data_IF_581964236892
#
_entry.id   IF_581964236892
#
_cell.length_a   1.000
_cell.length_b   1.000
_cell.length_c   1.000
_cell.angle_alpha   90.00
_cell.angle_beta   90.00
_cell.angle_gamma   90.00
#
_symmetry.space_group_name_H-M   'P 1'
#
loop_
_entity.id
_entity.type
_entity.pdbx_description
1 polymer ?
#
# COMPACT_ATOMS: atom_id res chain seq x y z
N UNK A 1 -3.14 6.36 19.22
CA UNK A 1 -3.58 6.65 20.98
C UNK A 1 -4.72 7.83 21.02
N UNK A 2 -4.08 9.02 20.54
CA UNK A 2 -5.34 10.19 20.97
C UNK A 2 -6.38 10.17 19.79
N UNK A 3 -6.61 9.45 18.98
CA UNK A 3 -8.17 8.94 18.22
C UNK A 3 -8.93 8.45 19.26
N UNK A 4 -8.31 7.19 19.80
CA UNK A 4 -8.67 6.42 21.02
C UNK A 4 -9.19 7.29 21.67
N UNK A 5 -8.66 7.32 22.78
CA UNK A 5 -8.25 8.47 23.99
C UNK A 5 -9.60 9.59 23.98
N UNK A 6 -9.64 10.27 22.58
CA UNK A 6 -10.39 11.25 22.43
C UNK A 6 -12.05 10.52 21.91
N UNK A 7 -11.99 9.86 21.17
CA UNK A 7 -13.50 9.07 21.36
C UNK A 7 -14.01 8.72 22.17
N UNK A 8 -12.38 7.63 23.58
CA UNK A 8 -13.67 7.33 24.83
C UNK A 8 -14.29 8.48 25.94
N UNK A 9 -12.96 9.58 25.54
CA UNK A 9 -13.33 11.06 26.18
C UNK A 9 -15.10 11.61 25.93
N UNK A 10 -15.50 11.53 24.16
CA UNK A 10 -16.14 12.23 23.95
C UNK A 10 -17.32 11.29 24.25
N UNK A 11 -17.60 10.33 24.60
CA UNK A 11 -18.60 9.03 24.63
C UNK A 11 -18.32 9.00 26.25
N UNK A 12 -18.15 10.14 27.28
CA UNK A 12 -18.93 9.79 28.52
C UNK A 12 -18.43 8.04 29.51
N UNK A 13 -17.81 7.93 29.16
CA UNK A 13 -17.17 6.60 30.65
C UNK A 13 -18.07 5.37 30.30
N UNK A 14 -19.01 5.35 29.59
CA UNK A 14 -19.71 4.14 29.11
C UNK A 14 -19.33 3.58 28.32
N UNK A 15 -18.14 3.87 27.84
CA UNK A 15 -18.19 3.05 25.98
C UNK A 15 -16.86 1.83 26.60
N UNK A 16 -17.71 0.62 26.58
CA UNK A 16 -16.32 -0.54 26.58
C UNK A 16 -15.45 -0.73 25.75
N UNK A 17 -14.08 -1.28 25.83
CA UNK A 17 -13.19 -1.53 24.73
C UNK A 17 -14.01 -2.34 23.60
N UNK A 18 -14.72 -3.34 23.61
CA UNK A 18 -15.59 -4.17 22.95
C UNK A 18 -16.53 -2.70 21.80
N UNK A 19 -17.23 -1.47 22.73
CA UNK A 19 -18.13 -0.95 21.97
C UNK A 19 -17.33 -0.06 21.05
N UNK A 20 -15.68 0.38 21.98
CA UNK A 20 -14.81 1.45 20.84
C UNK A 20 -14.83 0.03 19.29
N UNK A 21 -14.34 -0.80 19.76
CA UNK A 21 -13.46 -1.73 18.52
C UNK A 21 -14.74 -1.81 17.48
N UNK A 22 -16.25 -2.37 18.20
CA UNK A 22 -17.18 -2.48 17.21
C UNK A 22 -17.95 -1.22 16.38
N UNK A 23 -18.08 -0.03 17.20
CA UNK A 23 -18.14 1.24 16.70
C UNK A 23 -17.57 1.31 15.76
N UNK A 24 -15.63 1.36 15.66
CA UNK A 24 -14.69 1.42 14.74
C UNK A 24 -14.75 0.87 13.65
N UNK A 25 -14.84 -0.58 13.99
CA UNK A 25 -14.96 -1.69 12.49
C UNK A 25 -16.01 -1.59 12.14
N UNK A 26 -16.86 -0.67 11.99
CA UNK A 26 -18.33 -0.92 11.49
C UNK A 26 -18.53 0.73 10.90
N UNK A 27 -17.45 1.71 11.38
CA UNK A 27 -17.70 2.93 10.92
C UNK A 27 -16.37 3.04 9.53
N UNK A 28 -17.33 3.59 8.46
CA UNK A 28 -16.86 3.98 7.08
C UNK A 28 -15.83 4.92 7.34
N UNK A 29 -15.45 5.69 8.65
CA UNK A 29 -14.61 6.53 8.79
C UNK A 29 -13.19 6.10 8.88
N UNK A 30 -12.85 4.83 8.86
CA UNK A 30 -11.59 3.81 9.33
C UNK A 30 -10.96 3.77 7.82
N UNK A 31 -9.97 4.55 7.40
CA UNK A 31 -9.93 4.11 5.97
C UNK A 31 -8.56 3.56 5.83
N UNK A 32 -7.85 3.03 7.81
CA UNK A 32 -6.91 2.37 7.78
C UNK A 32 -7.22 1.28 7.88
N UNK A 33 -8.00 0.52 7.85
CA UNK A 33 -8.61 -0.84 8.29
C UNK A 33 -9.24 -1.27 6.78
N UNK A 34 -9.45 -0.88 6.16
CA UNK A 34 -10.41 -1.25 5.20
C UNK A 34 -9.59 -1.25 3.72
N UNK A 35 -8.78 -2.15 3.07
CA UNK A 35 -8.37 -2.05 2.01
C UNK A 35 -8.94 -1.74 0.75
N UNK A 36 -8.31 -0.81 -0.31
CA UNK A 36 -8.69 -0.39 -1.23
C UNK A 36 -7.75 0.04 -2.00
N UNK A 37 -8.05 0.01 -3.48
CA UNK A 37 -6.98 0.20 -4.46
C UNK A 37 -5.71 1.37 -4.56
N UNK A 38 -4.63 0.84 -3.92
CA UNK A 38 -3.78 1.81 -3.75
C UNK A 38 -3.19 3.34 -4.74
N UNK A 39 -3.86 2.37 -6.31
CA UNK A 39 -3.52 3.50 -6.99
C UNK A 39 -1.39 4.23 -7.16
N UNK A 40 -1.53 5.04 -7.71
CA UNK A 40 0.18 5.25 -7.68
C UNK A 40 1.10 5.31 -6.78
N UNK A 41 0.27 5.25 -5.75
CA UNK A 41 1.41 4.94 -4.76
C UNK A 41 2.22 3.40 -4.53
N UNK A 42 1.33 2.77 -5.57
CA UNK A 42 2.00 1.11 -5.58
C UNK A 42 2.93 1.17 -6.67
N UNK A 43 3.71 2.11 -7.21
CA UNK A 43 4.06 2.16 -8.17
C UNK A 43 5.53 2.50 -6.99
N UNK A 44 5.35 2.47 -5.88
CA UNK A 44 6.85 2.33 -5.24
C UNK A 44 7.30 1.12 -5.26
N UNK A 45 6.82 0.31 -5.07
CA UNK A 45 6.57 -1.30 -4.83
C UNK A 45 7.22 -1.80 -6.79
N UNK A 46 6.75 -1.37 -7.77
CA UNK A 46 7.19 -1.50 -9.06
C UNK A 46 8.40 -0.63 -9.57
N UNK A 47 8.76 0.31 -8.96
CA UNK A 47 9.63 0.80 -8.61
C UNK A 47 11.19 -0.41 -8.16
N UNK A 48 10.72 -0.45 -7.34
CA UNK A 48 11.68 -1.35 -6.15
C UNK A 48 11.87 -2.60 -7.65
N UNK A 49 11.18 -2.68 -8.00
CA UNK A 49 11.32 -4.26 -9.01
C UNK A 49 12.01 -3.77 -10.29
N UNK A 50 12.13 -2.34 -10.74
CA UNK A 50 12.92 -1.53 -11.79
C UNK A 50 14.02 -1.36 -11.56
N UNK A 51 14.04 -1.32 -10.15
CA UNK A 51 15.75 -1.00 -9.44
C UNK A 51 16.70 -2.04 -9.22
N UNK A 52 15.74 -3.37 -8.63
CA UNK A 52 16.63 -4.22 -8.40
C UNK A 52 16.92 -5.39 -9.90
N UNK A 53 16.46 -4.75 -11.38
CA UNK A 53 17.14 -5.49 -12.42
C UNK A 53 18.14 -4.56 -12.61
N UNK A 54 18.75 -3.59 -12.17
CA UNK A 54 20.07 -2.85 -12.69
C UNK A 54 20.06 -1.55 -13.27
N UNK A 55 20.98 -1.24 -13.47
CA UNK A 55 21.15 0.45 -13.69
C UNK A 55 20.75 0.56 -15.49
N UNK A 56 20.99 -0.36 -16.10
CA UNK A 56 20.60 -0.58 -17.52
C UNK A 56 19.13 -0.50 -17.76
N UNK A 57 18.23 -1.09 -16.62
CA UNK A 57 17.01 -0.61 -16.52
C UNK A 57 16.44 0.37 -16.00
N UNK A 58 17.08 1.20 -14.73
CA UNK A 58 17.05 2.52 -14.68
C UNK A 58 17.41 3.41 -16.03
N UNK A 59 18.10 3.36 -16.78
CA UNK A 59 19.22 4.42 -17.56
C UNK A 59 18.35 4.47 -18.74
N UNK A 60 17.85 3.47 -19.10
CA UNK A 60 16.53 3.10 -20.40
C UNK A 60 15.48 4.02 -20.46
N UNK A 61 15.12 4.92 -21.27
CA UNK A 61 14.01 5.63 -21.82
C UNK A 61 12.75 4.65 -22.11
N UNK A 62 11.28 5.53 -21.88
CA UNK A 62 10.18 4.83 -22.57
C UNK A 62 9.73 5.91 -22.90
N UNK A 63 8.99 5.83 -24.34
CA UNK A 63 8.44 6.91 -25.43
C UNK A 63 7.18 6.61 -25.16
N UNK A 64 6.94 8.15 -25.10
CA UNK A 64 5.23 8.08 -24.92
C UNK A 64 4.65 9.32 -25.62
N UNK A 65 4.62 8.30 -26.57
CA UNK A 65 3.85 9.48 -27.72
C UNK A 65 2.45 9.81 -27.95
N UNK A 66 1.56 9.13 -26.98
CA UNK A 66 -0.02 9.05 -27.46
C UNK A 66 -0.70 9.61 -25.67
N UNK A 67 0.12 9.70 -24.80
CA UNK A 67 -0.44 9.68 -23.10
C UNK A 67 -1.35 8.34 -22.84
N UNK A 68 -0.79 7.22 -23.87
CA UNK A 68 -1.49 5.97 -23.09
C UNK A 68 -0.74 4.78 -23.99
N UNK A 69 -0.73 3.78 -23.02
CA UNK A 69 -0.11 2.07 -22.96
C UNK A 69 -1.36 1.80 -24.17
N UNK A 70 -1.13 1.44 -25.26
CA UNK A 70 -1.79 0.16 -25.76
C UNK A 70 -1.25 -1.35 -25.59
N UNK A 71 -2.45 -1.83 -24.82
CA UNK A 71 -2.50 -3.70 -24.81
C UNK A 71 -3.74 -3.95 -25.82
N UNK A 72 -3.77 -5.39 -25.96
CA UNK A 72 -4.45 -6.01 -26.60
C UNK A 72 -5.70 -5.73 -27.05
N UNK A 73 -6.48 -5.59 -25.25
CA UNK A 73 -7.98 -5.07 -25.21
C UNK A 73 -8.31 -4.20 -24.71
N UNK A 74 -7.24 -3.70 -23.82
CA UNK A 74 -7.82 -2.25 -23.16
C UNK A 74 -6.52 -1.35 -23.38
N UNK A 75 -6.14 -0.26 -22.97
CA UNK A 75 -5.40 0.87 -22.61
C UNK A 75 -5.12 1.23 -21.14
N UNK A 76 -3.65 1.72 -21.15
CA UNK A 76 -3.65 2.48 -19.76
C UNK A 76 -3.19 3.77 -20.15
N UNK A 77 -3.94 4.57 -19.75
CA UNK A 77 -3.63 5.71 -20.01
C UNK A 77 -3.19 6.89 -18.47
N UNK A 78 -2.24 7.80 -18.90
CA UNK A 78 -2.16 8.92 -18.13
C UNK A 78 -3.01 9.79 -17.25
N UNK A 79 -2.53 10.25 -16.26
CA UNK A 79 -3.50 10.98 -15.71
C UNK A 79 -4.10 12.20 -16.78
N UNK A 80 -5.38 12.27 -17.33
CA UNK A 80 -5.51 13.09 -18.24
C UNK A 80 -4.93 13.27 -19.20
N UNK A 81 -4.21 12.04 -19.44
CA UNK A 81 -3.88 11.69 -20.58
C UNK A 81 -3.04 12.06 -21.69
N UNK A 82 -2.30 13.10 -20.65
CA UNK A 82 -0.92 13.80 -20.85
C UNK A 82 0.24 13.10 -21.40
N UNK A 83 0.46 13.63 -22.87
CA UNK A 83 1.59 12.97 -23.42
C UNK A 83 3.08 13.74 -22.82
N UNK A 84 4.08 12.63 -23.01
CA UNK A 84 5.59 12.83 -22.12
C UNK A 84 6.47 12.85 -23.14
N UNK A 85 6.85 12.22 -24.07
CA UNK A 85 7.76 11.98 -24.78
C UNK A 85 8.43 10.70 -24.94
N UNK A 86 9.73 11.31 -24.82
CA UNK A 86 10.51 10.46 -23.87
C UNK A 86 10.87 10.86 -22.62
N UNK A 87 10.71 9.52 -21.92
CA UNK A 87 10.68 9.66 -20.49
C UNK A 87 11.95 8.40 -19.71
N UNK A 88 12.65 9.38 -19.15
CA UNK A 88 13.59 8.08 -17.76
C UNK A 88 12.37 7.99 -16.32
N UNK A 89 13.10 6.71 -16.14
CA UNK A 89 12.86 6.47 -14.44
C UNK A 89 12.34 8.00 -13.33
N UNK A 90 13.64 8.62 -13.55
CA UNK A 90 13.48 9.61 -12.40
C UNK A 90 12.02 11.10 -12.98
N UNK A 91 11.79 11.27 -13.70
CA UNK A 91 10.89 11.65 -14.69
C UNK A 91 9.33 11.00 -14.64
N UNK A 92 9.41 9.74 -14.86
CA UNK A 92 8.41 8.99 -14.67
C UNK A 92 8.01 8.55 -13.12
N UNK A 93 9.01 8.85 -12.35
CA UNK A 93 8.24 8.32 -10.85
C UNK A 93 8.30 10.20 -10.47
N UNK A 94 8.49 10.96 -10.82
CA UNK A 94 7.94 11.99 -10.47
C UNK A 94 6.81 12.86 -10.88
N UNK A 95 6.59 12.41 -12.19
CA UNK A 95 5.06 12.69 -12.85
C UNK A 95 4.10 11.90 -12.59
N UNK A 96 4.55 10.18 -11.86
CA UNK A 96 3.56 9.34 -11.55
C UNK A 96 2.84 8.88 -13.07
N UNK A 97 4.06 8.81 -14.51
CA UNK A 97 3.34 8.43 -15.57
C UNK A 97 2.94 7.24 -15.50
N UNK A 98 2.12 6.53 -16.08
CA UNK A 98 1.32 5.38 -15.99
C UNK A 98 1.49 4.70 -17.11
N UNK A 99 2.30 5.34 -18.23
CA UNK A 99 2.56 4.32 -19.53
C UNK A 99 4.37 3.66 -19.11
N UNK A 100 5.12 4.79 -18.62
CA UNK A 100 6.21 3.93 -18.34
C UNK A 100 6.28 3.05 -17.19
N UNK A 101 5.04 2.96 -15.65
CA UNK A 101 5.61 1.87 -15.26
C UNK A 101 4.77 0.32 -15.41
N UNK A 102 3.69 0.45 -16.17
CA UNK A 102 3.21 -0.65 -17.24
C UNK A 102 4.17 -1.45 -18.07
N UNK A 103 4.18 -0.69 -18.71
CA UNK A 103 5.27 -0.77 -19.70
C UNK A 103 6.64 -1.44 -19.11
N UNK A 104 7.00 -1.00 -18.02
CA UNK A 104 8.41 -1.34 -17.50
C UNK A 104 7.98 -2.66 -16.76
N UNK A 105 6.62 -2.69 -15.90
CA UNK A 105 6.36 -4.00 -15.34
C UNK A 105 6.07 -5.11 -16.63
N UNK A 106 5.84 -4.75 -17.78
CA UNK A 106 5.29 -6.03 -18.74
C UNK A 106 6.93 -6.18 -19.28
N UNK A 107 7.58 -5.53 -19.55
CA UNK A 107 9.20 -5.93 -20.64
C UNK A 107 10.01 -6.48 -19.74
N UNK A 108 9.94 -5.31 -18.17
CA UNK A 108 11.72 -6.01 -17.50
C UNK A 108 11.59 -6.63 -16.04
N UNK A 109 10.13 -6.54 -15.44
CA UNK A 109 9.69 -6.56 -14.07
C UNK A 109 9.14 -7.90 -13.96
N UNK A 110 8.02 -8.16 -14.95
CA UNK A 110 7.29 -9.50 -14.76
C UNK A 110 6.43 -10.05 -13.62
N UNK A 111 5.74 -10.82 -13.64
CA UNK A 111 4.87 -11.34 -13.00
C UNK A 111 5.56 -11.90 -11.85
N UNK A 112 6.02 -12.80 -11.98
CA UNK A 112 7.20 -13.34 -10.80
C UNK A 112 7.89 -12.75 -9.94
N UNK A 113 8.32 -11.82 -10.38
CA UNK A 113 8.84 -10.50 -9.54
C UNK A 113 7.94 -9.38 -9.32
N UNK A 114 6.83 -9.39 -9.53
CA UNK A 114 6.14 -8.49 -9.09
C UNK A 114 5.16 -9.17 -7.90
N UNK A 115 5.61 -10.66 -7.97
CA UNK A 115 4.67 -11.78 -6.74
C UNK A 115 5.53 -11.38 -5.88
N UNK A 116 7.04 -11.94 -6.08
CA UNK A 116 7.88 -11.74 -4.82
C UNK A 116 7.66 -10.33 -4.20
N UNK A 117 8.16 -9.45 -4.97
CA UNK A 117 8.00 -8.23 -3.82
C UNK A 117 6.64 -8.01 -3.42
N UNK A 118 5.74 -8.68 -3.96
CA UNK A 118 4.67 -8.73 -2.81
C UNK A 118 4.72 -9.62 -1.50
N UNK A 119 5.16 -10.56 -1.80
CA UNK A 119 5.24 -11.76 -0.44
C UNK A 119 6.30 -10.60 0.22
N UNK A 120 7.55 -10.08 0.21
CA UNK A 120 8.57 -9.19 0.71
C UNK A 120 7.84 -8.44 1.64
N UNK A 121 6.71 -7.83 1.12
CA UNK A 121 6.11 -6.30 1.30
C UNK A 121 4.77 -7.10 2.42
N UNK A 122 5.05 -8.29 2.09
CA UNK A 122 3.89 -8.81 3.16
C UNK A 122 2.27 -8.63 2.59
N UNK A 123 2.04 -8.04 1.59
CA UNK A 123 1.03 -8.18 0.78
C UNK A 123 0.40 -9.54 0.60
N UNK A 124 -0.89 -9.50 0.80
CA UNK A 124 -1.71 -11.12 0.93
C UNK A 124 -1.46 -11.77 2.17
N UNK A 125 -0.85 -11.50 2.81
CA UNK A 125 -0.31 -11.97 3.94
C UNK A 125 -1.29 -11.26 5.48
N UNK A 126 -1.35 -12.15 6.21
CA UNK A 126 -1.96 -11.50 7.82
C UNK A 126 -0.59 -10.62 8.46
N UNK A 127 -1.43 -9.51 8.48
CA UNK A 127 -0.59 -8.31 9.21
C UNK A 127 -1.68 -8.35 10.41
N UNK A 128 -0.68 -8.41 12.01
CA UNK A 128 -0.77 -7.96 12.83
C UNK A 128 -0.29 -6.93 13.73
N UNK A 129 -0.68 -6.15 14.21
CA UNK A 129 -0.36 -4.82 14.88
C UNK A 129 -1.14 -5.40 16.79
N UNK A 130 -1.14 -4.01 17.39
CA UNK A 130 -1.93 -4.25 18.67
C UNK A 130 -3.49 -4.53 18.40
N UNK A 131 -4.33 -4.95 17.17
CA UNK A 131 -5.28 -4.83 16.58
C UNK A 131 -5.15 -5.39 15.00
N UNK A 132 -6.22 -6.39 14.93
CA UNK A 132 -6.33 -7.21 13.38
C UNK A 132 -6.29 -5.97 12.16
N UNK A 133 -5.54 -6.40 11.37
CA UNK A 133 -5.39 -5.29 10.36
C UNK A 133 -6.00 -5.81 8.69
N UNK A 134 -7.21 -5.41 8.20
CA UNK A 134 -7.81 -6.31 7.01
C UNK A 134 -6.48 -6.57 6.04
N UNK A 135 -6.38 -8.28 5.59
CA UNK A 135 -5.74 -8.66 4.45
C UNK A 135 -5.64 -7.35 3.36
N UNK A 136 -4.39 -7.24 2.83
CA UNK A 136 -4.23 -6.27 1.82
C UNK A 136 -4.64 -7.80 0.54
N UNK A 137 -5.06 -7.42 -0.42
CA UNK A 137 -5.62 -8.76 -1.70
C UNK A 137 -4.58 -8.18 -2.59
N UNK A 138 -3.60 -9.10 -3.32
CA UNK A 138 -3.25 -9.19 -4.29
C UNK A 138 -3.01 -10.66 -5.10
N UNK A 139 -4.06 -10.51 -6.27
CA UNK A 139 -4.45 -11.33 -7.33
C UNK A 139 -4.70 -10.93 -8.28
N UNK A 140 -3.99 -11.68 -9.08
CA UNK A 140 -4.20 -11.38 -10.51
C UNK A 140 -3.54 -12.59 -11.76
N UNK A 141 -4.04 -12.54 -12.70
CA UNK A 141 -3.62 -13.31 -14.02
C UNK A 141 -2.31 -12.93 -14.80
N UNK A 142 -1.48 -13.80 -15.11
CA UNK A 142 -0.13 -14.11 -15.62
C UNK A 142 -0.73 -13.58 -17.44
N UNK A 143 -1.09 -12.27 -17.32
CA UNK A 143 -0.81 -11.59 -18.93
C UNK A 143 -1.06 -10.29 -18.39
N UNK A 144 -0.33 -9.29 -19.50
CA UNK A 144 0.54 -7.96 -19.74
C UNK A 144 -0.87 -7.15 -19.50
N UNK A 145 -2.43 -7.44 -19.64
CA UNK A 145 -3.41 -6.22 -19.33
C UNK A 145 -3.36 -6.67 -17.87
N UNK A 146 -3.32 -7.52 -17.08
CA UNK A 146 -3.24 -7.30 -15.53
C UNK A 146 -2.42 -6.82 -14.59
N UNK A 147 -0.90 -7.30 -15.56
CA UNK A 147 0.38 -6.95 -14.79
C UNK A 147 0.61 -5.16 -14.98
N UNK A 148 0.15 -4.80 -16.24
CA UNK A 148 0.13 -3.57 -16.40
C UNK A 148 -0.73 -2.60 -15.42
N UNK A 149 -1.81 -2.77 -15.34
CA UNK A 149 -3.09 -2.36 -14.32
C UNK A 149 -2.28 -2.34 -12.86
N UNK A 150 -1.95 -3.44 -12.43
CA UNK A 150 -1.09 -3.87 -11.28
C UNK A 150 -0.19 -3.28 -10.85
N UNK A 151 0.67 -3.19 -12.01
CA UNK A 151 2.00 -1.87 -11.96
C UNK A 151 2.29 -0.76 -11.02
N UNK A 152 0.59 0.21 -11.55
CA UNK A 152 -0.12 1.11 -11.19
C UNK A 152 -1.07 1.15 -10.04
N UNK A 153 -0.95 0.34 -9.38
CA UNK A 153 -1.73 -0.38 -8.29
C UNK A 153 -3.68 -0.04 -8.18
N UNK A 154 -3.93 -0.43 -9.62
CA UNK A 154 -5.03 -0.79 -10.63
C UNK A 154 -5.59 -2.19 -10.34
N UNK A 155 -6.78 -2.67 -10.58
CA UNK A 155 -7.17 -3.95 -10.82
C UNK A 155 -7.39 -4.74 -9.57
N UNK A 156 -6.71 -5.67 -9.55
CA UNK A 156 -6.75 -6.65 -8.09
C UNK A 156 -6.11 -6.04 -6.95
N UNK A 157 -5.40 -5.35 -7.04
CA UNK A 157 -4.19 -4.76 -5.37
C UNK A 157 -5.44 -3.79 -4.94
N UNK A 158 -5.52 -4.07 -3.47
CA UNK A 158 -6.40 -3.34 -2.20
C UNK A 158 -4.98 -3.52 -1.39
N UNK A 159 -4.74 -2.36 -0.33
CA UNK A 159 -4.13 -2.48 0.55
C UNK A 159 -5.12 -1.45 1.30
N UNK A 160 -5.00 -1.42 2.47
CA UNK A 160 -4.93 -0.34 3.93
C UNK A 160 -4.01 0.79 3.75
N UNK A 161 -4.18 1.73 3.94
CA UNK A 161 -3.42 3.33 4.30
C UNK A 161 -2.38 2.94 5.20
N UNK A 162 -2.50 1.94 6.24
CA UNK A 162 -1.53 1.48 7.33
C UNK A 162 -0.61 0.64 6.46
N UNK A 163 -0.89 -0.26 5.82
CA UNK A 163 -0.07 -1.00 5.02
C UNK A 163 0.75 -0.55 3.77
N UNK A 164 0.23 0.48 3.09
CA UNK A 164 0.67 1.89 2.41
C UNK A 164 1.75 2.66 3.18
N UNK A 165 1.61 2.96 4.37
CA UNK A 165 2.54 3.61 4.64
C UNK A 165 3.96 2.96 5.24
N UNK A 166 3.32 1.44 5.59
CA UNK A 166 4.21 0.46 5.84
C UNK A 166 5.53 0.19 4.67
N UNK A 167 5.16 0.31 3.48
CA UNK A 167 5.63 0.29 2.23
C UNK A 167 6.47 1.00 1.77
N UNK A 168 6.04 1.82 2.09
CA UNK A 168 6.35 3.67 2.06
C UNK A 168 7.84 4.01 2.83
N UNK A 169 7.32 3.15 4.01
CA UNK A 169 8.48 3.37 4.79
C UNK A 169 9.61 2.71 5.04
N UNK A 170 9.20 1.09 4.30
CA UNK A 170 10.11 0.26 4.08
C UNK A 170 11.07 1.15 2.63
N UNK A 171 10.45 1.85 1.56
CA UNK A 171 11.31 2.48 0.36
C UNK A 171 12.24 3.37 1.33
N UNK A 172 11.60 4.41 2.47
CA UNK A 172 12.52 5.35 2.66
C UNK A 172 13.28 4.86 3.91
N UNK A 173 13.25 4.04 4.63
CA UNK A 173 14.40 3.07 5.77
C UNK A 173 15.44 2.53 5.08
N UNK A 174 15.87 1.95 3.98
CA UNK A 174 16.38 1.03 3.76
C UNK A 174 16.11 0.03 3.58
N UNK A 175 14.77 -0.67 3.04
CA UNK A 175 14.45 -1.58 3.45
C UNK A 175 13.59 -2.13 4.79
N UNK A 176 13.80 -0.99 5.94
CA UNK A 176 13.06 -1.74 6.97
C UNK A 176 11.83 -1.41 6.94
N UNK A 177 10.86 -1.74 7.52
CA UNK A 177 9.69 -1.95 7.96
C UNK A 177 9.33 -2.11 9.47
N UNK A 178 9.06 -1.06 9.88
CA UNK A 178 8.80 -1.62 11.65
C UNK A 178 7.48 -1.89 11.83
N UNK A 179 6.70 -2.86 13.02
CA UNK A 179 6.11 -3.14 12.96
C UNK A 179 5.06 -1.90 13.87
N UNK A 180 3.76 -1.98 13.23
CA UNK A 180 2.93 -0.61 13.67
C UNK A 180 2.44 -1.06 15.10
N UNK A 181 2.01 -0.65 15.91
CA UNK A 181 1.67 -0.17 17.17
C UNK A 181 0.96 1.52 17.59
N UNK A 182 -0.16 0.92 18.51
CA UNK A 182 -1.19 2.23 19.04
C UNK A 182 -0.49 2.04 20.70
N UNK A 183 -0.42 0.63 21.05
CA UNK A 183 -0.27 0.83 22.36
C UNK A 183 1.22 0.75 23.07
N UNK A 184 1.56 1.61 23.72
CA UNK A 184 2.65 1.99 23.87
C UNK A 184 3.44 1.09 25.26
N UNK A 185 2.35 1.07 25.87
CA UNK A 185 2.46 0.19 27.62
C UNK A 185 1.14 -0.20 28.30
N UNK A 186 0.83 -1.44 28.64
CA UNK A 186 -0.59 -1.65 29.25
C UNK A 186 -0.08 -1.63 30.85
N UNK A 187 -0.81 -1.15 32.04
CA UNK A 187 -0.43 -1.36 33.26
C UNK A 187 -1.30 -1.72 33.81
N UNK A 188 -1.09 -3.08 34.57
CA UNK A 188 -2.06 -3.55 35.52
C UNK A 188 -2.03 -2.94 37.00
N UNK A 189 -3.05 -2.56 37.40
CA UNK A 189 -3.28 -1.88 38.29
C UNK A 189 -3.59 -3.16 39.66
N UNK A 190 -2.82 -2.99 40.65
CA UNK A 190 -3.24 -4.08 41.29
C UNK A 190 -4.27 -3.43 43.06
N UNK A 191 -5.62 -3.44 42.61
CA UNK A 191 -6.34 -3.44 43.43
C UNK A 191 -5.16 -3.62 45.22
N UNK A 192 -5.28 -2.62 45.66
CA UNK A 192 -4.98 -3.05 47.38
C UNK A 192 -6.38 -3.27 47.85
N UNK A 193 -6.24 -4.94 48.15
CA UNK A 193 -7.39 -5.38 49.31
C UNK A 193 -6.90 -4.42 50.16
N UNK A 194 -7.77 -3.76 50.56
CA UNK A 194 -7.80 -3.30 52.23
C UNK A 194 -8.61 -4.06 52.72
N UNK A 195 -7.73 -4.58 54.11
CA UNK A 195 -8.39 -5.18 55.13
C UNK A 195 -8.98 -4.63 55.66
N UNK A 196 -10.06 -4.59 55.75
CA UNK A 196 -10.74 -4.23 56.81
C UNK A 196 -10.99 -5.56 57.86
N UNK A 197 -10.33 -5.14 59.18
CA UNK A 197 -10.57 -5.90 59.72
C UNK A 197 -12.08 -6.38 60.71
#
# INVERSE_FOLDING_TARGET
TELLTAYAAANHNTTTWENIVENTLHSETYPMLHPRMPGSVFKILTSIGIIEKGESCLSETVYDGTGYLQLENSVVPNAGGQVYGEIGFKQAFMDSVNVYFAKKAIEDVGKARMDELAERCSIGTPQYFDFGMMLSKYDFNNNDEELARTAIGQQNVQMSAMHVAMLTMGAACDGQIAKPHMIQQVYRTKEKKTAEG
#
